data_IF_181973520877
#
_entry.id   IF_181973520877
#
_cell.length_a   1.000
_cell.length_b   1.000
_cell.length_c   1.000
_cell.angle_alpha   90.00
_cell.angle_beta   90.00
_cell.angle_gamma   90.00
#
_symmetry.space_group_name_H-M   'P 1'
#
loop_
_entity.id
_entity.type
_entity.pdbx_description
1 polymer ?
#
# COMPACT_ATOMS: atom_id res chain seq x y z
N UNK A 1 -15.65 -3.48 -25.59
CA UNK A 1 -14.59 -4.12 -24.78
C UNK A 1 -14.99 -3.56 -23.29
N UNK A 2 -15.40 -4.33 -22.34
CA UNK A 2 -15.80 -3.52 -20.83
C UNK A 2 -14.67 -3.18 -19.58
N UNK A 3 -14.96 -2.34 -19.12
CA UNK A 3 -14.07 -2.02 -18.24
C UNK A 3 -13.18 -3.27 -17.57
N UNK A 4 -13.89 -4.09 -16.98
CA UNK A 4 -13.42 -4.93 -15.97
C UNK A 4 -12.54 -6.27 -16.88
N UNK A 5 -12.96 -6.16 -18.67
CA UNK A 5 -11.73 -7.03 -19.33
C UNK A 5 -10.22 -6.70 -19.52
N UNK A 6 -10.14 -5.48 -19.32
CA UNK A 6 -8.92 -4.46 -19.93
C UNK A 6 -8.00 -4.37 -18.30
N UNK A 7 -8.50 -4.57 -17.02
CA UNK A 7 -7.78 -5.00 -16.05
C UNK A 7 -7.26 -6.01 -15.52
N UNK A 8 -8.02 -7.14 -16.06
CA UNK A 8 -7.52 -8.52 -15.98
C UNK A 8 -6.61 -9.30 -17.26
N UNK A 9 -6.99 -8.34 -18.69
CA UNK A 9 -6.10 -8.63 -19.88
C UNK A 9 -4.08 -7.72 -18.92
N UNK A 10 -4.71 -6.45 -18.14
CA UNK A 10 -3.04 -5.81 -17.88
C UNK A 10 -2.46 -6.47 -16.68
N UNK A 11 -3.59 -7.16 -15.72
CA UNK A 11 -2.89 -8.01 -14.53
C UNK A 11 -2.00 -9.09 -15.26
N UNK A 12 -2.60 -10.24 -16.26
CA UNK A 12 -2.35 -11.37 -16.58
C UNK A 12 -1.09 -10.79 -17.07
N UNK A 13 -1.12 -9.67 -18.14
CA UNK A 13 0.06 -9.11 -18.69
C UNK A 13 1.41 -9.02 -17.91
N UNK A 14 1.40 -8.25 -16.70
CA UNK A 14 2.04 -8.13 -15.53
C UNK A 14 2.70 -9.24 -14.90
N UNK A 15 1.80 -10.12 -14.61
CA UNK A 15 2.30 -11.42 -14.00
C UNK A 15 2.71 -11.96 -14.62
N UNK A 16 3.17 -12.02 -16.78
CA UNK A 16 4.10 -12.60 -17.39
C UNK A 16 4.98 -11.88 -17.60
N UNK A 17 5.09 -10.80 -16.77
CA UNK A 17 6.67 -9.56 -16.92
C UNK A 17 6.26 -8.59 -18.33
N UNK A 18 5.32 -8.97 -18.90
CA UNK A 18 4.97 -8.04 -19.82
C UNK A 18 4.75 -6.60 -19.66
N UNK A 19 5.44 -6.07 -18.87
CA UNK A 19 4.98 -4.75 -18.18
C UNK A 19 4.46 -3.49 -18.71
N UNK A 20 5.39 -3.12 -19.61
CA UNK A 20 5.29 -2.74 -21.07
C UNK A 20 3.68 -2.03 -21.80
N UNK A 21 3.25 -3.63 -22.21
CA UNK A 21 1.68 -3.83 -21.87
C UNK A 21 0.88 -3.55 -21.17
N UNK A 22 1.36 -4.45 -19.70
CA UNK A 22 0.80 -4.21 -18.86
C UNK A 22 0.28 -2.87 -18.61
N UNK A 23 1.74 -1.71 -18.57
CA UNK A 23 1.49 -0.36 -17.96
C UNK A 23 0.06 0.72 -18.66
N UNK A 24 0.39 0.10 -20.46
CA UNK A 24 -0.66 0.91 -21.57
C UNK A 24 -1.80 -0.06 -21.39
N UNK A 25 -2.25 -1.14 -20.75
CA UNK A 25 -2.86 -1.57 -20.42
C UNK A 25 -4.10 -1.17 -19.32
N UNK A 26 -3.04 -1.02 -18.38
CA UNK A 26 -3.60 -0.45 -17.08
C UNK A 26 -4.14 1.40 -17.02
N UNK A 27 -3.69 2.08 -18.06
CA UNK A 27 -3.34 3.43 -18.48
C UNK A 27 -4.93 3.60 -18.89
N UNK A 28 -5.16 3.05 -19.99
CA UNK A 28 -6.59 2.69 -20.99
C UNK A 28 -8.05 2.43 -19.83
N UNK A 29 -7.75 0.92 -19.09
CA UNK A 29 -8.31 1.22 -17.79
C UNK A 29 -8.78 1.90 -16.95
N UNK A 30 -7.84 2.06 -16.71
CA UNK A 30 -7.92 3.82 -15.37
C UNK A 30 -8.71 4.73 -15.74
N UNK A 31 -8.42 5.52 -17.25
CA UNK A 31 -8.79 6.67 -18.01
C UNK A 31 -10.13 5.91 -18.20
N UNK A 32 -10.79 4.78 -18.36
CA UNK A 32 -12.34 4.07 -18.60
C UNK A 32 -12.59 4.36 -17.14
N UNK A 33 -12.21 4.68 -15.25
CA UNK A 33 -12.56 4.38 -14.09
C UNK A 33 -12.43 3.22 -13.51
N UNK A 34 -11.41 2.31 -13.99
CA UNK A 34 -11.12 1.32 -12.97
C UNK A 34 -10.09 1.97 -12.24
N UNK A 35 -11.00 1.35 -11.19
CA UNK A 35 -10.19 1.92 -9.83
C UNK A 35 -9.15 1.00 -9.48
N UNK A 36 -8.93 -0.27 -9.46
CA UNK A 36 -7.61 -1.13 -9.29
C UNK A 36 -6.85 -1.14 -10.82
N UNK A 37 -7.19 -0.63 -11.84
CA UNK A 37 -5.97 -0.28 -12.77
C UNK A 37 -5.16 0.87 -12.12
N UNK A 38 -6.32 2.06 -11.31
CA UNK A 38 -5.32 3.17 -11.05
C UNK A 38 -4.26 3.15 -9.66
N UNK A 39 -4.49 1.90 -8.52
CA UNK A 39 -3.70 1.42 -7.99
C UNK A 39 -2.60 0.42 -8.46
N UNK A 40 -2.92 -0.36 -9.55
CA UNK A 40 -1.82 -1.02 -10.12
C UNK A 40 -1.21 0.37 -10.53
N UNK A 41 -0.69 1.29 -11.35
CA UNK A 41 0.06 2.15 -11.70
C UNK A 41 0.46 2.84 -10.74
N UNK A 42 -0.31 3.51 -9.45
CA UNK A 42 0.70 3.97 -8.48
C UNK A 42 1.64 2.56 -7.83
N UNK A 43 1.36 1.51 -8.02
CA UNK A 43 2.32 0.42 -7.52
C UNK A 43 3.30 0.63 -8.90
N UNK A 44 2.83 0.23 -10.15
CA UNK A 44 4.08 0.32 -10.90
C UNK A 44 4.94 1.59 -11.14
N UNK A 45 4.37 2.32 -10.94
CA UNK A 45 5.23 3.88 -10.44
C UNK A 45 6.34 3.62 -9.17
N UNK A 46 5.70 3.56 -8.09
CA UNK A 46 6.17 3.44 -6.83
C UNK A 46 7.45 2.65 -6.73
N UNK A 47 7.45 1.40 -7.50
CA UNK A 47 8.65 0.19 -7.78
C UNK A 47 9.56 0.54 -8.65
N UNK A 48 9.12 1.00 -9.72
CA UNK A 48 9.66 1.30 -10.86
C UNK A 48 9.81 -0.40 -11.46
N UNK A 49 8.70 -0.94 -11.42
CA UNK A 49 8.41 -2.48 -12.21
C UNK A 49 8.43 -2.37 -13.79
N UNK A 50 9.03 -2.48 -14.57
CA UNK A 50 9.39 -2.23 -16.11
C UNK A 50 8.95 -0.97 -16.48
N UNK A 51 9.14 0.25 -15.66
CA UNK A 51 9.14 1.63 -16.08
C UNK A 51 10.14 1.89 -15.01
N UNK A 52 10.97 3.20 -15.60
CA UNK A 52 11.27 4.16 -13.97
C UNK A 52 10.71 4.72 -13.10
N UNK A 53 11.46 4.72 -12.10
CA UNK A 53 10.72 4.98 -10.66
C UNK A 53 10.15 6.44 -10.57
N UNK A 54 8.72 6.57 -10.80
CA UNK A 54 8.43 8.13 -10.52
C UNK A 54 7.32 8.09 -9.28
N UNK A 55 7.82 8.26 -7.79
CA UNK A 55 6.97 8.69 -6.69
C UNK A 55 5.83 9.60 -6.80
N UNK A 56 5.77 10.88 -7.69
CA UNK A 56 5.20 12.24 -8.25
C UNK A 56 3.84 11.33 -8.76
N UNK A 57 3.74 10.42 -9.90
CA UNK A 57 3.08 9.68 -10.77
C UNK A 57 2.72 8.59 -9.64
N UNK A 58 2.95 7.73 -8.74
CA UNK A 58 2.75 7.05 -8.03
C UNK A 58 1.66 7.41 -7.05
N UNK A 59 1.90 8.81 -6.45
CA UNK A 59 1.37 9.58 -5.42
C UNK A 59 -0.33 10.24 -6.45
N UNK A 60 0.00 10.61 -8.46
CA UNK A 60 -0.93 11.43 -8.65
C UNK A 60 -1.77 9.62 -8.54
N UNK A 61 -1.64 9.05 -9.18
CA UNK A 61 -2.66 7.84 -9.36
C UNK A 61 -3.19 7.21 -7.90
N UNK A 62 -2.56 6.60 -7.02
CA UNK A 62 -2.90 6.62 -5.56
C UNK A 62 -4.01 7.50 -5.37
N UNK A 63 -3.70 8.92 -5.44
CA UNK A 63 -4.73 10.02 -4.75
C UNK A 63 -6.26 9.68 -5.59
N UNK A 64 -6.32 9.70 -7.01
CA UNK A 64 -6.90 9.16 -7.89
C UNK A 64 -8.42 8.25 -7.63
N UNK A 65 -6.98 7.04 -6.98
CA UNK A 65 -7.81 5.94 -6.37
C UNK A 65 -8.28 5.97 -5.27
N UNK A 66 -7.88 6.66 -4.35
CA UNK A 66 -8.92 7.02 -2.92
C UNK A 66 -9.92 7.79 -3.27
N UNK A 67 -9.90 8.74 -4.44
CA UNK A 67 -11.05 9.98 -4.64
C UNK A 67 -11.78 8.85 -5.58
N UNK A 68 -11.48 7.88 -5.98
CA UNK A 68 -12.33 6.53 -6.45
C UNK A 68 -13.29 5.80 -5.21
N UNK A 69 -12.41 5.92 -4.24
CA UNK A 69 -13.17 5.42 -3.21
C UNK A 69 -11.98 3.61 -3.00
N UNK A 70 -10.87 3.80 -3.27
CA UNK A 70 -10.07 2.56 -3.01
C UNK A 70 -9.31 2.58 -1.45
N UNK A 71 -9.83 1.89 -0.56
CA UNK A 71 -8.62 1.76 0.40
C UNK A 71 -7.56 1.24 0.57
N UNK A 72 -7.65 0.59 -0.61
CA UNK A 72 -5.42 -0.04 -1.14
C UNK A 72 -4.59 0.99 -0.94
N UNK A 73 -5.13 1.98 -2.00
CA UNK A 73 -4.45 3.19 -1.98
C UNK A 73 -4.12 3.94 -1.29
N UNK A 74 -4.96 4.12 0.03
CA UNK A 74 -4.41 4.72 1.23
C UNK A 74 -3.10 4.06 1.91
N UNK A 75 -2.89 2.87 1.84
CA UNK A 75 -1.59 2.02 2.47
C UNK A 75 -0.46 2.77 1.25
N UNK A 76 -1.06 2.45 -0.17
CA UNK A 76 -0.21 2.45 -0.73
C UNK A 76 0.87 4.27 -1.00
N UNK A 77 -0.52 5.13 -0.34
CA UNK A 77 0.07 6.29 0.27
C UNK A 77 1.27 6.37 1.11
N UNK A 78 1.30 5.64 2.40
CA UNK A 78 1.26 5.93 3.17
C UNK A 78 2.86 4.95 2.70
N UNK A 79 3.13 4.22 2.33
CA UNK A 79 4.20 3.63 1.36
C UNK A 79 5.05 4.21 0.65
N UNK A 80 4.63 4.52 -0.18
CA UNK A 80 5.20 5.74 -0.90
C UNK A 80 5.62 7.03 -0.37
N UNK A 81 4.97 7.47 0.44
CA UNK A 81 5.19 9.03 1.54
C UNK A 81 6.64 8.25 2.66
N UNK A 82 6.49 7.08 2.80
CA UNK A 82 7.34 6.51 3.84
C UNK A 82 8.53 6.28 3.37
N UNK A 83 9.16 5.97 1.88
CA UNK A 83 9.96 5.29 0.70
C UNK A 83 10.67 6.52 0.44
N UNK A 84 10.15 7.79 0.44
CA UNK A 84 10.84 9.10 0.46
C UNK A 84 11.15 10.31 1.36
N UNK A 85 10.53 9.62 2.48
CA UNK A 85 11.17 10.25 3.82
C UNK A 85 10.21 11.41 4.62
N UNK A 86 9.20 11.54 3.75
CA UNK A 86 8.01 12.09 4.23
C UNK A 86 7.35 11.43 5.70
N UNK A 87 7.76 11.28 6.74
CA UNK A 87 7.08 10.04 7.99
C UNK A 87 5.89 10.90 8.75
N UNK A 88 5.95 12.16 8.25
CA UNK A 88 4.58 12.93 8.48
C UNK A 88 3.32 12.64 7.42
N UNK A 89 3.37 12.70 6.59
CA UNK A 89 2.47 12.28 5.12
C UNK A 89 2.02 10.61 5.52
N UNK A 90 3.17 10.28 5.23
CA UNK A 90 3.16 8.50 5.64
C UNK A 90 2.40 8.06 6.48
N UNK A 91 2.88 8.30 7.90
CA UNK A 91 1.66 8.31 9.38
C UNK A 91 0.31 8.72 9.06
N UNK A 92 0.23 9.94 8.60
CA UNK A 92 -1.00 10.30 8.14
C UNK A 92 -2.13 9.58 6.82
N UNK A 93 -1.29 8.88 6.17
CA UNK A 93 -2.12 8.16 5.25
C UNK A 93 -2.19 6.67 5.76
N UNK A 94 -0.99 6.12 6.69
CA UNK A 94 -1.57 4.74 7.07
C UNK A 94 -2.57 5.42 8.56
N UNK A 95 -2.51 6.21 8.82
CA UNK A 95 -3.90 6.03 9.98
C UNK A 95 -4.94 6.44 9.37
N UNK A 96 -5.33 6.50 7.80
CA UNK A 96 -6.41 6.75 7.38
C UNK A 96 -6.48 5.74 7.15
N UNK A 97 -5.93 4.62 6.55
CA UNK A 97 -5.63 3.10 5.83
C UNK A 97 -6.63 2.44 6.78
N UNK A 98 -5.81 2.01 8.42
CA UNK A 98 -6.28 1.72 8.93
C UNK A 98 -7.61 2.04 9.76
N UNK A 99 -7.99 3.35 9.48
CA UNK A 99 -9.18 3.49 10.67
C UNK A 99 -10.40 2.75 8.67
N UNK A 100 -10.23 2.91 7.69
CA UNK A 100 -10.81 2.30 6.92
C UNK A 100 -10.68 1.12 6.59
N UNK A 101 -10.02 0.04 8.01
CA UNK A 101 -10.36 -1.10 7.71
C UNK A 101 -8.70 -1.47 7.33
N UNK A 102 -7.76 -1.36 6.96
CA UNK A 102 -6.93 -1.62 6.21
C UNK A 102 -5.76 -2.20 7.55
N UNK A 103 -5.68 -3.28 8.20
CA UNK A 103 -4.92 -3.65 9.53
C UNK A 103 -3.30 -3.87 8.73
N UNK A 104 -3.24 -3.62 7.84
CA UNK A 104 -1.59 -3.70 7.56
C UNK A 104 -0.75 -2.23 7.67
N UNK A 105 -2.03 -1.29 7.61
CA UNK A 105 -1.56 -0.07 8.03
C UNK A 105 -1.03 0.05 9.82
N UNK A 106 -1.79 -0.48 10.26
CA UNK A 106 -0.74 -0.74 12.23
C UNK A 106 0.76 -1.34 11.55
N UNK A 107 0.73 -2.34 11.11
CA UNK A 107 1.82 -2.89 10.66
C UNK A 107 2.93 -2.11 11.01
N UNK A 108 2.34 -1.11 9.84
CA UNK A 108 3.36 0.18 9.06
C UNK A 108 3.37 1.01 10.13
N UNK A 109 2.67 1.84 10.73
CA UNK A 109 2.57 2.49 11.98
C UNK A 109 3.45 2.19 13.02
N UNK A 110 3.13 0.65 13.22
CA UNK A 110 4.35 0.07 14.60
C UNK A 110 5.81 0.37 14.32
N UNK A 111 5.91 -0.38 13.23
CA UNK A 111 7.43 0.11 12.52
C UNK A 111 8.07 1.36 12.45
N UNK A 112 7.24 2.77 11.97
CA UNK A 112 7.43 3.67 12.15
C UNK A 112 7.80 4.40 14.14
N UNK A 113 6.95 4.02 14.94
CA UNK A 113 7.26 4.13 15.95
C UNK A 113 7.95 3.15 16.69
N UNK A 114 8.76 2.05 16.03
CA UNK A 114 10.12 1.49 16.57
C UNK A 114 10.78 2.10 16.67
N UNK A 115 11.37 3.05 15.94
CA UNK A 115 12.47 3.49 15.30
C UNK A 115 13.27 4.60 16.86
N UNK A 116 12.01 5.10 17.44
CA UNK A 116 12.34 5.88 18.71
C UNK A 116 12.08 5.06 19.85
N UNK A 117 12.81 4.66 20.94
CA UNK A 117 12.49 4.42 21.91
C UNK A 117 11.60 5.11 22.98
N UNK A 118 11.55 6.49 22.40
CA UNK A 118 10.21 7.22 22.94
C UNK A 118 8.92 6.70 22.86
N UNK A 119 8.80 5.75 21.80
CA UNK A 119 7.41 5.29 21.13
C UNK A 119 7.03 4.26 21.19
N UNK A 120 7.67 3.47 22.22
CA UNK A 120 7.51 1.59 22.53
C UNK A 120 6.31 1.30 22.76
N UNK A 121 5.12 2.24 23.18
CA UNK A 121 4.15 1.87 24.04
C UNK A 121 3.32 1.72 22.71
N UNK A 122 3.50 2.62 21.77
CA UNK A 122 2.61 3.00 20.51
C UNK A 122 2.98 1.58 19.35
N UNK A 123 4.17 1.59 19.25
CA UNK A 123 4.53 0.48 18.58
C UNK A 123 3.92 -0.74 19.20
N UNK A 124 4.15 -1.43 20.46
CA UNK A 124 3.39 -2.43 21.03
C UNK A 124 1.68 -2.54 20.85
N UNK A 125 1.17 -1.00 20.64
CA UNK A 125 -0.42 -0.65 20.49
C UNK A 125 -0.84 -1.11 19.33
N UNK A 126 0.10 -1.17 18.40
CA UNK A 126 -0.34 -1.23 16.81
C UNK A 126 0.09 -2.72 16.53
N UNK A 127 1.59 -3.22 17.05
CA UNK A 127 1.46 -4.73 17.08
C UNK A 127 -0.01 -5.56 17.77
N UNK A 128 -0.13 -5.37 18.54
CA UNK A 128 -1.28 -5.69 19.27
C UNK A 128 -2.55 -5.59 18.53
N UNK A 129 -2.86 -4.71 17.76
CA UNK A 129 -4.09 -4.76 16.27
C UNK A 129 -3.98 -5.74 15.07
N UNK A 130 -2.78 -5.42 14.67
CA UNK A 130 -2.25 -6.97 13.92
C UNK A 130 -2.65 -8.19 14.57
N UNK A 131 -1.94 -8.40 15.60
CA UNK A 131 -1.90 -9.90 15.83
C UNK A 131 -3.04 -10.41 16.60
N UNK A 132 -4.16 -9.79 17.09
CA UNK A 132 -5.66 -9.76 17.38
C UNK A 132 -7.09 -10.02 16.24
N UNK A 133 -6.18 -9.44 14.66
CA UNK A 133 -7.18 -9.19 13.82
C UNK A 133 -7.73 -10.24 13.26
N UNK A 134 -9.05 -10.85 12.58
CA UNK A 134 -8.96 -11.85 11.88
C UNK A 134 -8.73 -11.58 10.23
N UNK A 135 -8.43 -10.21 9.90
CA UNK A 135 -8.38 -9.79 8.55
C UNK A 135 -6.75 -9.38 8.41
N UNK A 136 -6.02 -9.78 9.51
CA UNK A 136 -4.64 -9.59 8.55
C UNK A 136 -4.20 -10.98 8.50
N UNK A 137 -3.39 -10.98 7.35
CA UNK A 137 -2.57 -12.31 6.69
C UNK A 137 -1.98 -12.83 7.68
N UNK A 138 -1.52 -14.28 7.51
CA UNK A 138 -0.97 -14.98 8.83
C UNK A 138 0.53 -14.59 8.37
N UNK A 139 1.00 -13.96 7.22
CA UNK A 139 2.79 -14.08 7.43
C UNK A 139 2.39 -12.19 8.31
N UNK A 140 1.41 -11.12 7.84
CA UNK A 140 1.85 -10.25 8.62
C UNK A 140 1.62 -10.20 10.20
N UNK A 141 0.39 -11.27 10.56
CA UNK A 141 0.45 -11.55 11.88
C UNK A 141 1.95 -12.18 12.95
N UNK A 142 2.18 -13.18 11.74
CA UNK A 142 3.82 -13.90 11.99
C UNK A 142 5.03 -12.25 12.51
N UNK A 143 4.79 -11.87 11.29
CA UNK A 143 6.02 -10.59 11.85
C UNK A 143 5.41 -9.84 12.83
N UNK A 144 3.99 -9.24 13.17
CA UNK A 144 3.77 -8.33 14.22
C UNK A 144 4.10 -8.99 15.87
N UNK A 145 4.06 -10.36 15.42
CA UNK A 145 4.29 -11.53 17.06
C UNK A 145 6.09 -11.17 16.88
N UNK A 146 6.78 -11.71 16.14
CA UNK A 146 8.03 -10.92 16.25
C UNK A 146 8.17 -9.80 16.60
N UNK A 147 8.11 -8.81 15.85
CA UNK A 147 8.63 -7.50 16.36
C UNK A 147 8.04 -7.34 17.50
N UNK A 148 6.87 -7.55 18.05
CA UNK A 148 6.19 -7.70 19.69
C UNK A 148 7.65 -8.46 20.64
N UNK A 149 7.90 -8.98 20.31
CA UNK A 149 8.95 -10.14 21.47
C UNK A 149 10.32 -9.23 21.91
N UNK A 150 10.49 -8.53 20.37
CA UNK A 150 11.83 -7.41 20.09
C UNK A 150 11.47 -6.44 21.37
N UNK A 151 10.51 -5.93 21.36
CA UNK A 151 9.91 -4.80 22.33
C UNK A 151 10.20 -5.16 23.65
N UNK A 152 9.88 -6.66 24.12
CA UNK A 152 9.76 -7.13 25.36
C UNK A 152 11.78 -7.07 26.07
N UNK A 153 12.32 -6.90 25.28
CA UNK A 153 13.19 -6.99 25.99
C UNK A 153 14.22 -5.61 25.96
#
# INVERSE_FOLDING_TARGET
>A
MMINELFAIASKAYDKRHYKKALKLFLESAISGDVDSMVMLGVMYGSGKGIEIDFKKSIEWDEKAVAAGSISALLNLGITYRTIGDLVKAKHWFEKSLNAGDVEAALHLAKMYMISELEVDRAKKYLEIVINSKDALEITKAEAVELRKCLCK
#
